data_IF_273630087979
#
_entry.id   IF_273630087979
#
_cell.length_a   1.000
_cell.length_b   1.000
_cell.length_c   1.000
_cell.angle_alpha   90.00
_cell.angle_beta   90.00
_cell.angle_gamma   90.00
#
_symmetry.space_group_name_H-M   'P 1'
#
loop_
_entity.id
_entity.type
_entity.pdbx_description
1 polymer ?
#
# COMPACT_ATOMS: atom_id res chain seq x y z
N UNK A 1 4.40 11.82 -7.33
CA UNK A 1 4.97 12.41 -6.04
C UNK A 1 5.60 11.95 -4.97
N UNK A 2 5.61 12.06 -3.66
CA UNK A 2 6.36 10.97 -2.90
C UNK A 2 4.71 10.27 -2.53
N UNK A 3 5.03 8.78 -2.25
CA UNK A 3 4.34 7.99 -1.58
C UNK A 3 3.34 8.53 -0.95
N UNK A 4 4.11 9.20 0.50
CA UNK A 4 3.37 9.59 1.40
C UNK A 4 2.26 11.08 0.78
N UNK A 5 2.72 11.92 -0.24
CA UNK A 5 1.80 12.96 -0.72
C UNK A 5 0.23 11.97 -1.46
N UNK A 6 1.01 10.64 -1.77
CA UNK A 6 -0.15 10.23 -3.14
C UNK A 6 -0.88 9.54 -1.91
N UNK A 7 -0.63 9.15 -0.89
CA UNK A 7 -1.47 8.30 0.06
C UNK A 7 -2.29 9.35 0.55
N UNK A 8 -1.59 10.66 1.21
CA UNK A 8 -2.07 12.11 1.87
C UNK A 8 -3.72 12.26 0.83
N UNK A 9 -2.91 12.54 -0.68
CA UNK A 9 -3.89 13.46 -1.45
C UNK A 9 -4.98 11.95 -2.00
N UNK A 10 -4.76 11.03 -1.51
CA UNK A 10 -5.78 9.97 -1.88
C UNK A 10 -6.75 10.16 -0.94
N UNK A 11 -6.48 9.92 0.28
CA UNK A 11 -7.10 9.90 1.57
C UNK A 11 -8.07 11.55 1.68
N UNK A 12 -7.52 12.82 1.26
CA UNK A 12 -8.48 13.95 1.24
C UNK A 12 -9.38 13.97 0.70
N UNK A 13 -8.84 13.81 -1.02
CA UNK A 13 -9.94 13.35 -2.47
C UNK A 13 -11.16 12.42 -2.02
N UNK A 14 -10.25 11.70 -1.76
CA UNK A 14 -12.03 10.35 -1.10
C UNK A 14 -12.82 10.65 -0.13
N UNK A 15 -11.81 10.77 0.89
CA UNK A 15 -12.94 11.01 2.33
C UNK A 15 -13.20 12.28 3.05
N UNK A 16 -11.87 13.28 2.07
CA UNK A 16 -12.66 14.22 2.69
C UNK A 16 -12.90 15.76 2.29
N UNK A 17 -13.60 15.48 0.97
CA UNK A 17 -14.15 16.03 0.09
C UNK A 17 -13.06 17.03 -0.80
N UNK A 18 -11.83 17.15 -1.00
CA UNK A 18 -10.53 17.65 -1.25
C UNK A 18 -10.08 18.64 0.08
N UNK A 19 -10.78 18.63 1.40
CA UNK A 19 -10.33 19.45 2.49
C UNK A 19 -9.74 18.69 3.45
N UNK A 20 -8.13 18.96 3.38
CA UNK A 20 -7.17 18.19 4.26
C UNK A 20 -7.80 18.53 5.40
N UNK A 21 -8.83 19.32 6.07
CA UNK A 21 -8.54 20.48 7.32
C UNK A 21 -7.73 20.01 8.48
N UNK A 22 -7.81 19.26 9.29
CA UNK A 22 -6.32 19.00 10.41
C UNK A 22 -5.75 17.53 10.46
N UNK A 23 -6.06 16.59 8.80
CA UNK A 23 -5.30 15.68 8.41
C UNK A 23 -4.01 15.79 8.87
N UNK A 24 -3.09 15.06 9.97
CA UNK A 24 -1.89 14.93 10.00
C UNK A 24 -1.71 13.48 9.73
N UNK A 25 -0.04 13.10 9.38
CA UNK A 25 0.57 12.31 8.85
C UNK A 25 0.01 11.17 9.49
N UNK A 26 0.16 11.27 11.19
CA UNK A 26 -0.17 10.13 12.27
C UNK A 26 -1.48 10.29 12.60
N UNK A 27 -2.30 11.04 12.46
CA UNK A 27 -4.09 10.77 12.20
C UNK A 27 -4.25 9.58 12.51
N UNK A 28 -4.73 9.08 13.20
CA UNK A 28 -5.63 7.48 12.68
C UNK A 28 -7.00 7.67 12.65
N UNK A 29 -7.24 7.07 11.45
CA UNK A 29 -7.77 7.55 10.15
C UNK A 29 -9.14 6.80 10.63
N UNK A 30 -9.28 5.65 11.63
CA UNK A 30 -10.22 5.45 12.51
C UNK A 30 -11.03 5.64 13.47
N UNK A 31 -9.88 6.38 14.67
CA UNK A 31 -10.40 6.72 15.80
C UNK A 31 -10.64 8.16 15.64
N UNK A 32 -10.17 9.14 14.69
CA UNK A 32 -10.80 10.46 13.96
C UNK A 32 -12.33 10.28 13.19
N UNK A 33 -12.43 8.91 12.96
CA UNK A 33 -13.46 9.06 11.99
C UNK A 33 -13.36 9.52 10.38
N UNK A 34 -11.86 9.37 10.34
CA UNK A 34 -11.60 9.98 8.80
C UNK A 34 -12.16 8.98 7.72
N UNK A 35 -11.91 7.65 7.89
CA UNK A 35 -12.04 6.66 7.35
C UNK A 35 -12.91 5.44 8.10
N UNK A 36 -13.77 5.15 7.08
CA UNK A 36 -14.63 3.67 8.23
C UNK A 36 -14.08 2.69 7.54
N UNK A 37 -14.84 1.51 8.37
CA UNK A 37 -14.10 -0.14 7.94
C UNK A 37 -13.95 -0.02 5.85
N UNK A 38 -15.34 0.44 5.39
CA UNK A 38 -15.29 0.48 4.13
C UNK A 38 -14.58 0.84 3.68
N UNK A 39 -13.99 2.11 3.59
CA UNK A 39 -13.26 3.16 3.17
C UNK A 39 -11.70 2.79 3.30
N UNK A 40 -11.63 1.60 4.65
CA UNK A 40 -9.79 0.98 4.35
C UNK A 40 -9.87 0.03 3.50
N UNK A 41 -10.97 -0.43 2.84
CA UNK A 41 -10.49 -1.80 1.72
C UNK A 41 -10.46 -0.93 0.54
N UNK A 42 -10.96 -0.07 -0.25
CA UNK A 42 -10.64 0.83 -0.81
C UNK A 42 -9.62 1.61 -1.01
N UNK A 43 -9.07 2.47 0.43
CA UNK A 43 -7.53 2.25 0.44
C UNK A 43 -6.32 1.11 -0.20
N UNK A 44 -7.02 0.03 0.09
CA UNK A 44 -5.93 -1.54 -0.10
C UNK A 44 -6.53 -1.45 -1.41
N UNK A 45 -7.61 -1.22 -1.49
CA UNK A 45 -7.76 -1.77 -3.28
C UNK A 45 -6.95 -0.60 -4.15
N UNK A 46 -6.69 0.78 -3.95
CA UNK A 46 -5.65 1.89 -4.48
C UNK A 46 -4.59 1.45 -4.26
N UNK A 47 -3.98 1.15 -2.64
CA UNK A 47 -2.52 0.63 -3.21
C UNK A 47 -2.15 -0.65 -3.98
N UNK A 48 -2.87 -1.48 -3.65
CA UNK A 48 -2.66 -2.28 -4.51
C UNK A 48 -2.72 -2.31 -6.16
N UNK A 49 -3.68 -1.42 -7.06
CA UNK A 49 -3.12 -1.28 -8.15
C UNK A 49 -2.51 -0.71 -8.67
N UNK A 50 -2.05 0.61 -7.87
CA UNK A 50 -1.18 1.64 -8.48
C UNK A 50 0.03 1.17 -7.60
N UNK A 51 0.95 0.37 -6.67
CA UNK A 51 1.69 -0.05 -6.56
C UNK A 51 2.35 -1.66 -7.03
N UNK A 52 1.52 -2.68 -7.52
CA UNK A 52 1.32 -3.59 -7.95
C UNK A 52 1.66 -4.46 -6.38
N UNK A 53 1.22 -4.05 -5.70
CA UNK A 53 1.75 -4.79 -3.62
C UNK A 53 0.61 -5.80 -4.10
N UNK A 54 0.41 -7.21 -3.05
CA UNK A 54 -0.55 -7.82 -2.81
C UNK A 54 -0.87 -7.71 -1.21
N UNK A 55 -2.06 -7.16 -0.71
CA UNK A 55 -2.20 -6.97 0.50
C UNK A 55 -2.62 -7.88 1.68
N UNK A 56 -2.52 -8.66 2.19
CA UNK A 56 -3.53 -10.00 2.43
C UNK A 56 -4.55 -9.63 4.10
N UNK A 57 -5.21 -10.59 4.20
CA UNK A 57 -6.46 -10.76 5.52
C UNK A 57 -5.52 -9.73 6.53
N UNK A 58 -4.27 -10.45 6.53
CA UNK A 58 -3.43 -10.45 7.88
C UNK A 58 -3.10 -8.94 8.34
N UNK A 59 -2.24 -8.57 6.64
CA UNK A 59 -2.22 -7.08 6.63
C UNK A 59 -3.83 -5.58 6.80
N UNK A 60 -4.10 -6.27 7.18
CA UNK A 60 -5.81 -5.38 7.42
C UNK A 60 -5.62 -5.22 8.46
N UNK A 61 -4.71 -4.38 9.64
CA UNK A 61 -4.84 -4.21 10.79
C UNK A 61 -4.50 -2.68 10.93
N UNK A 62 -4.84 -1.84 12.04
CA UNK A 62 -4.64 -0.63 12.41
C UNK A 62 -3.26 -0.11 12.71
N UNK A 63 -2.27 -1.09 12.66
CA UNK A 63 -0.79 -1.17 12.77
C UNK A 63 -0.05 -0.84 11.04
N UNK A 64 -0.89 -1.28 10.46
CA UNK A 64 -0.25 -1.04 8.42
C UNK A 64 -0.94 0.36 8.45
N UNK A 65 -2.53 0.37 9.08
CA UNK A 65 -3.49 0.99 7.66
C UNK A 65 -3.96 2.54 8.26
N UNK A 66 -3.77 2.83 9.60
CA UNK A 66 -4.73 3.56 10.64
C UNK A 66 -4.10 5.05 10.83
N UNK A 67 -3.26 4.86 9.24
CA UNK A 67 -2.49 6.71 9.31
C UNK A 67 -1.81 7.12 8.35
N UNK A 68 -1.76 7.92 6.81
CA UNK A 68 -0.41 8.20 6.50
C UNK A 68 0.54 8.04 6.34
N UNK A 69 1.46 8.09 7.43
CA UNK A 69 2.78 7.45 7.46
C UNK A 69 3.00 5.79 7.76
N UNK A 70 1.80 4.83 8.68
CA UNK A 70 1.85 3.49 8.62
C UNK A 70 1.39 3.17 6.86
N UNK A 71 0.80 3.64 6.46
CA UNK A 71 0.22 3.09 4.79
C UNK A 71 1.70 3.30 4.39
N UNK A 72 1.91 4.59 4.20
CA UNK A 72 4.09 4.67 3.43
C UNK A 72 4.59 4.20 3.61
N UNK A 73 5.24 4.07 4.60
CA UNK A 73 5.86 2.61 5.34
C UNK A 73 5.21 0.82 5.08
N UNK A 74 4.24 0.84 4.93
CA UNK A 74 3.74 -0.58 4.68
C UNK A 74 3.50 -0.96 3.15
N UNK A 75 3.15 -0.02 2.45
CA UNK A 75 3.77 0.20 1.22
C UNK A 75 4.79 -0.04 0.38
N UNK A 76 5.79 0.93 0.85
CA UNK A 76 7.31 0.99 0.41
C UNK A 76 8.05 -0.17 0.95
N UNK A 77 7.69 -0.97 2.32
CA UNK A 77 7.65 -2.52 2.73
C UNK A 77 7.57 -4.13 1.33
N UNK A 78 6.17 -3.59 1.23
CA UNK A 78 5.73 -4.40 0.25
C UNK A 78 6.56 -4.33 -1.10
N UNK A 79 6.29 -3.28 -1.69
CA UNK A 79 7.31 -2.89 -2.74
C UNK A 79 8.62 -3.36 -2.98
N UNK A 80 9.52 -3.37 -2.05
CA UNK A 80 11.05 -3.90 -1.59
C UNK A 80 10.74 -5.54 -1.53
N UNK A 81 9.71 -6.03 -0.86
CA UNK A 81 9.30 -7.80 -1.06
C UNK A 81 8.93 -8.15 -2.55
N UNK A 82 8.52 -7.37 -3.35
CA UNK A 82 8.24 -7.90 -4.50
C UNK A 82 9.08 -7.64 -5.68
N UNK A 83 9.47 -6.78 -5.24
CA UNK A 83 11.30 -6.32 -6.11
C UNK A 83 11.95 -7.71 -5.69
N UNK A 84 12.26 -8.23 -4.68
CA UNK A 84 13.13 -9.25 -3.88
C UNK A 84 12.54 -10.78 -5.08
N UNK A 85 11.18 -11.09 -4.93
CA UNK A 85 10.60 -12.07 -5.62
C UNK A 85 11.15 -11.97 -7.02
N UNK A 86 11.03 -11.19 -8.06
CA UNK A 86 11.22 -11.30 -9.03
C UNK A 86 12.78 -11.67 -9.75
N UNK A 87 14.02 -11.14 -8.82
CA UNK A 87 15.13 -11.45 -8.75
C UNK A 87 15.42 -12.69 -9.00
N UNK A 88 14.64 -14.17 -7.78
CA UNK A 88 15.31 -15.03 -7.81
C UNK A 88 14.24 -16.19 -9.04
N UNK A 89 13.85 -15.16 -9.75
CA UNK A 89 13.07 -16.46 -10.72
C UNK A 89 14.15 -16.73 -12.05
N UNK A 90 15.03 -15.86 -11.99
CA UNK A 90 15.91 -15.85 -13.60
C UNK A 90 17.03 -16.94 -13.80
N UNK A 91 17.09 -17.55 -12.37
CA UNK A 91 18.48 -18.33 -12.31
C UNK A 91 17.84 -19.75 -12.93
N UNK A 92 16.60 -20.06 -13.17
CA UNK A 92 15.97 -21.95 -13.24
C UNK A 92 15.80 -21.70 -14.33
N UNK A 93 16.40 -21.22 -16.02
CA UNK A 93 15.89 -21.99 -16.86
C UNK A 93 16.63 -22.11 -18.11
N UNK A 94 17.94 -22.47 -17.54
CA UNK A 94 19.50 -22.70 -18.42
C UNK A 94 20.03 -24.22 -18.02
N UNK A 95 19.26 -24.85 -18.92
CA UNK A 95 19.63 -26.41 -18.88
C UNK A 95 18.70 -27.20 -19.19
N UNK A 96 18.12 -26.87 -20.82
CA UNK A 96 18.16 -28.58 -21.78
C UNK A 96 17.77 -28.09 -22.80
N UNK A 97 18.97 -27.90 -23.45
CA UNK A 97 19.45 -28.26 -24.99
C UNK A 97 20.73 -28.73 -24.74
N UNK A 98 20.60 -29.89 -25.33
CA UNK A 98 22.08 -30.82 -25.18
C UNK A 98 21.93 -32.14 -25.15
N UNK A 99 21.44 -32.92 -25.71
CA UNK A 99 21.29 -34.38 -25.81
C UNK A 99 20.00 -35.33 -26.99
N UNK A 100 20.69 -35.47 -27.76
CA UNK A 100 20.55 -36.60 -28.57
C UNK A 100 20.22 -37.69 -29.35
#
# INVERSE_FOLDING_TARGET
>A
MSLLEEIRSFIVDNFLFGDAGNLNNDSSFIKEGIVDSTGILQLVEFIQEQYRVVVEDEDLIPENLDSVNKVAVFVESKMKMAALVEDEIEVAVGGADGAA
#
